data_IF_943621048218
#
_entry.id   IF_943621048218
#
_cell.length_a   1.000
_cell.length_b   1.000
_cell.length_c   1.000
_cell.angle_alpha   90.00
_cell.angle_beta   90.00
_cell.angle_gamma   90.00
#
_symmetry.space_group_name_H-M   'P 1'
#
loop_
_entity.id
_entity.type
_entity.pdbx_description
1 polymer ?
#
# COMPACT_ATOMS: atom_id res chain seq x y z
N UNK A 1 -4.63 -14.75 8.37
CA UNK A 1 -3.93 -15.52 7.64
C UNK A 1 -3.08 -14.04 7.38
N UNK A 2 -1.86 -14.41 6.75
CA UNK A 2 -0.88 -13.51 6.91
C UNK A 2 -1.15 -12.67 4.90
N UNK A 3 -1.81 -11.54 4.98
CA UNK A 3 -1.70 -11.07 3.25
C UNK A 3 -0.42 -10.48 2.79
N UNK A 4 -0.15 -11.11 2.08
CA UNK A 4 1.05 -11.37 0.73
C UNK A 4 0.89 -10.53 -0.37
N UNK A 5 0.97 -9.41 -1.05
CA UNK A 5 0.80 -8.56 -1.81
C UNK A 5 2.24 -8.12 -2.64
N UNK A 6 3.18 -8.63 -2.28
CA UNK A 6 4.59 -8.51 -2.79
C UNK A 6 4.14 -8.87 -3.99
N UNK A 7 5.24 -8.26 -5.20
CA UNK A 7 4.89 -8.21 -6.62
C UNK A 7 3.35 -8.98 -7.09
N UNK A 8 2.59 -7.87 -6.55
CA UNK A 8 0.94 -8.37 -7.51
C UNK A 8 1.66 -6.97 -8.01
N UNK A 9 0.74 -6.61 -9.12
CA UNK A 9 -0.21 -6.23 -9.69
C UNK A 9 -1.61 -5.43 -9.97
N UNK A 10 -1.27 -4.34 -9.42
CA UNK A 10 -3.10 -3.68 -9.20
C UNK A 10 -3.66 -3.04 -10.30
N UNK A 11 -4.05 -3.67 -10.94
CA UNK A 11 -5.02 -3.36 -12.20
C UNK A 11 -6.88 -3.00 -12.31
N UNK A 12 -7.37 -3.72 -11.42
CA UNK A 12 -8.53 -3.72 -10.89
C UNK A 12 -9.01 -4.48 -9.48
N UNK A 13 -10.10 -4.10 -8.80
CA UNK A 13 -10.26 -4.72 -7.96
C UNK A 13 -10.96 -5.78 -7.39
N UNK A 14 -11.29 -6.29 -8.86
CA UNK A 14 -11.64 -7.86 -8.87
C UNK A 14 -10.50 -8.89 -8.67
N UNK A 15 -9.43 -8.57 -8.74
CA UNK A 15 -8.25 -9.24 -8.61
C UNK A 15 -7.74 -9.54 -7.08
N UNK A 16 -8.99 -8.66 -5.87
CA UNK A 16 -8.43 -8.96 -5.05
C UNK A 16 -9.33 -9.39 -4.25
N UNK A 17 -9.39 -9.88 -3.17
CA UNK A 17 -10.24 -10.64 -1.80
C UNK A 17 -10.81 -9.30 -1.25
N UNK A 18 -11.72 -9.61 -0.19
CA UNK A 18 -11.90 -8.60 0.31
C UNK A 18 -11.36 -8.19 1.76
N UNK A 19 -10.30 -9.80 1.85
CA UNK A 19 -9.44 -9.49 3.34
C UNK A 19 -8.32 -8.95 2.71
N UNK A 20 -7.78 -8.81 1.33
CA UNK A 20 -6.20 -7.49 1.23
C UNK A 20 -7.10 -6.74 1.10
N UNK A 21 -7.99 -6.08 0.31
CA UNK A 21 -8.85 -4.58 0.69
C UNK A 21 -9.02 -4.07 1.84
N UNK A 22 -9.35 -5.06 2.33
CA UNK A 22 -9.39 -4.39 4.25
C UNK A 22 -7.96 -4.19 4.42
N UNK A 23 -7.06 -5.28 4.34
CA UNK A 23 -5.71 -5.08 4.54
C UNK A 23 -5.12 -3.81 3.94
N UNK A 24 -5.40 -3.63 3.10
CA UNK A 24 -5.18 -2.11 2.08
C UNK A 24 -5.58 -1.12 2.43
N UNK A 25 -6.71 -1.02 3.52
CA UNK A 25 -7.36 0.06 3.54
C UNK A 25 -6.88 0.72 5.02
N UNK A 26 -6.70 -0.68 5.88
CA UNK A 26 -5.83 -0.44 7.23
C UNK A 26 -4.65 0.02 7.03
N UNK A 27 -3.58 -0.75 6.26
CA UNK A 27 -2.63 0.22 6.16
C UNK A 27 -2.62 2.13 5.44
N UNK A 28 -3.30 2.09 4.60
CA UNK A 28 -4.24 3.51 4.42
C UNK A 28 -4.39 4.33 5.50
N UNK A 29 -4.97 3.67 6.55
CA UNK A 29 -5.61 4.45 7.40
C UNK A 29 -4.13 4.48 8.89
N UNK A 30 -3.38 4.04 8.56
CA UNK A 30 -2.00 4.06 9.46
C UNK A 30 -0.83 5.07 8.78
N UNK A 31 -0.39 4.65 7.47
CA UNK A 31 0.32 5.47 6.65
C UNK A 31 -0.40 7.24 7.09
N UNK A 32 -1.45 7.38 6.86
CA UNK A 32 -2.35 9.01 7.31
C UNK A 32 -1.80 9.21 8.40
N UNK A 33 -2.22 8.41 9.49
CA UNK A 33 -2.02 8.56 10.86
C UNK A 33 -0.25 8.82 11.08
N UNK A 34 0.35 8.28 10.44
CA UNK A 34 2.02 8.70 10.69
C UNK A 34 2.74 10.29 9.71
N UNK A 35 1.82 10.34 8.86
CA UNK A 35 1.54 11.79 7.89
C UNK A 35 1.34 12.74 9.00
N UNK A 36 0.32 12.14 9.89
CA UNK A 36 -0.96 13.62 10.72
C UNK A 36 0.38 13.78 11.84
N UNK A 37 1.34 12.67 12.46
CA UNK A 37 2.15 13.23 13.56
C UNK A 37 3.41 13.23 12.91
N UNK A 38 3.86 13.54 11.86
CA UNK A 38 4.87 14.43 10.98
C UNK A 38 6.10 13.23 11.26
N UNK A 39 5.42 12.35 10.89
CA UNK A 39 6.42 10.71 10.88
C UNK A 39 6.63 10.44 9.41
N UNK A 40 7.69 10.77 8.95
CA UNK A 40 8.26 10.18 7.21
C UNK A 40 9.22 8.96 7.41
N UNK A 41 8.74 7.82 7.56
CA UNK A 41 9.20 6.52 7.27
C UNK A 41 9.47 6.64 5.93
N UNK A 42 11.00 5.82 5.78
CA UNK A 42 11.69 5.78 4.94
C UNK A 42 11.59 4.40 4.03
N UNK A 43 10.31 4.11 4.32
CA UNK A 43 9.98 2.76 3.29
C UNK A 43 10.02 1.93 2.04
N UNK A 44 10.12 3.10 1.16
CA UNK A 44 10.58 3.16 -0.75
C UNK A 44 11.97 3.72 -1.20
N UNK A 45 12.78 3.89 0.04
CA UNK A 45 14.21 4.32 0.00
C UNK A 45 14.94 3.62 -0.96
N UNK A 46 15.87 4.35 -2.28
CA UNK A 46 16.12 3.54 -3.17
C UNK A 46 15.51 3.00 -4.52
N UNK A 47 14.17 3.34 -4.24
CA UNK A 47 13.22 2.47 -5.33
C UNK A 47 12.44 3.68 -5.74
N UNK A 48 12.58 3.62 -7.63
CA UNK A 48 11.84 4.67 -8.49
C UNK A 48 10.55 3.94 -8.92
N UNK A 49 9.93 5.11 -9.06
CA UNK A 49 8.69 4.81 -10.15
C UNK A 49 8.22 5.48 -11.47
N UNK A 50 8.03 4.77 -12.74
CA UNK A 50 7.35 5.41 -13.66
C UNK A 50 6.45 5.65 -14.12
N UNK A 51 6.02 6.86 -14.34
CA UNK A 51 4.45 7.11 -14.49
C UNK A 51 4.10 7.48 -15.89
N UNK A 52 3.28 7.05 -16.49
CA UNK A 52 3.10 7.07 -17.76
C UNK A 52 2.15 7.31 -17.81
N UNK A 53 1.37 8.71 -18.64
CA UNK A 53 0.05 9.21 -18.84
C UNK A 53 0.00 9.14 -20.22
#
# INVERSE_FOLDING_TARGET
>A
MAVNLKGRSFITLLDFSPEEIKYLLDLAAELKRLKYAGIRPRNMEGKNIALIF
#
